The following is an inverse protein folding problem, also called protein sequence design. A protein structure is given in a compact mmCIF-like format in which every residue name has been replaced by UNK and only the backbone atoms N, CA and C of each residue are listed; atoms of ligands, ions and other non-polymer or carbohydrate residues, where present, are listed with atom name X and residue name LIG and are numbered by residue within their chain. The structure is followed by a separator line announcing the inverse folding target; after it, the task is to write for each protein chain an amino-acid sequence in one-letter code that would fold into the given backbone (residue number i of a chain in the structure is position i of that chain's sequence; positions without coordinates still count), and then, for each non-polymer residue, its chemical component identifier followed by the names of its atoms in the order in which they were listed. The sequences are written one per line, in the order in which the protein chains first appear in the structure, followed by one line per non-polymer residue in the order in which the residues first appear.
data_IF_523615044984
#
_entry.id   IF_523615044984
#
_cell.length_a   1.000
_cell.length_b   1.000
_cell.length_c   1.000
_cell.angle_alpha   90.00
_cell.angle_beta   90.00
_cell.angle_gamma   90.00
#
_symmetry.space_group_name_H-M   'P 1'
#
loop_
_entity.id
_entity.type
_entity.pdbx_description
1 polymer ?
#
# COMPACT_ATOMS: atom_id res chain seq x y z
N UNK A 1 -25.94 -15.16 -8.25
CA UNK A 1 -26.52 -14.46 -6.93
C UNK A 1 -25.17 -13.36 -6.25
N UNK A 2 -24.93 -13.00 -7.03
CA UNK A 2 -23.40 -11.64 -7.02
C UNK A 2 -24.09 -11.12 -5.31
N UNK A 3 -23.32 -11.48 -4.01
CA UNK A 3 -23.45 -10.24 -2.92
C UNK A 3 -23.14 -8.92 -3.30
N UNK A 4 -24.12 -7.85 -3.22
CA UNK A 4 -24.13 -6.36 -3.21
C UNK A 4 -23.33 -6.10 -2.22
N UNK A 5 -21.69 -5.34 -2.22
CA UNK A 5 -21.13 -5.38 -1.33
C UNK A 5 -21.18 -4.05 -0.51
N UNK A 6 -20.75 -3.21 0.81
CA UNK A 6 -21.39 -2.54 1.58
C UNK A 6 -19.53 -1.17 1.14
N UNK A 7 -19.13 -1.55 0.40
CA UNK A 7 -17.77 -0.71 0.57
C UNK A 7 -17.67 0.42 -0.70
N UNK A 8 -19.50 0.91 -1.01
CA UNK A 8 -19.13 2.03 -2.33
C UNK A 8 -18.58 3.23 -1.99
N UNK A 9 -18.97 3.31 -0.62
CA UNK A 9 -18.85 4.90 -0.06
C UNK A 9 -17.55 5.14 -0.03
N UNK A 10 -16.55 4.20 0.40
CA UNK A 10 -15.13 4.92 0.96
C UNK A 10 -14.15 4.62 -0.72
N UNK A 11 -14.92 4.03 -1.62
CA UNK A 11 -14.24 3.77 -2.71
C UNK A 11 -14.75 5.27 -3.55
N UNK A 12 -15.74 5.61 -3.59
CA UNK A 12 -16.03 6.63 -4.65
C UNK A 12 -15.48 7.67 -3.60
N UNK A 13 -15.07 7.91 -2.32
CA UNK A 13 -14.82 8.94 -1.78
C UNK A 13 -12.88 9.33 -2.03
N UNK A 14 -12.52 8.03 -2.47
CA UNK A 14 -10.84 7.85 -2.71
C UNK A 14 -10.90 8.31 -4.51
N UNK A 15 -11.85 8.22 -5.02
CA UNK A 15 -11.92 8.72 -6.40
C UNK A 15 -12.48 10.01 -6.71
N UNK A 16 -13.30 10.31 -5.80
CA UNK A 16 -13.69 11.52 -5.78
C UNK A 16 -12.56 12.85 -5.64
N UNK A 17 -11.68 12.33 -4.27
CA UNK A 17 -10.35 13.06 -3.99
C UNK A 17 -8.83 13.16 -5.08
N UNK A 18 -9.07 11.52 -6.17
CA UNK A 18 -8.23 11.85 -6.83
C UNK A 18 -8.20 12.31 -8.02
N UNK A 19 -9.95 12.41 -8.63
CA UNK A 19 -9.76 13.74 -9.22
C UNK A 19 -9.62 15.23 -9.20
N UNK A 20 -10.02 15.35 -8.09
CA UNK A 20 -10.03 16.95 -7.33
C UNK A 20 -8.28 17.08 -7.34
N UNK A 21 -7.38 16.44 -6.29
CA UNK A 21 -6.28 16.49 -6.49
C UNK A 21 -5.32 16.56 -7.76
N UNK A 22 -5.69 15.74 -8.90
CA UNK A 22 -5.16 15.59 -10.09
C UNK A 22 -5.74 16.74 -11.00
N UNK A 23 -7.28 17.33 -11.13
CA UNK A 23 -7.09 18.66 -11.22
C UNK A 23 -6.83 19.76 -10.97
N UNK A 24 -6.35 19.64 -9.94
CA UNK A 24 -5.81 20.70 -9.39
C UNK A 24 -4.09 20.59 -9.30
N UNK A 25 -3.53 19.34 -9.42
CA UNK A 25 -1.85 19.22 -9.87
C UNK A 25 -1.75 19.85 -11.39
N UNK A 26 -2.29 18.79 -12.09
CA UNK A 26 -2.38 18.64 -13.39
C UNK A 26 -2.71 19.40 -14.68
N UNK A 27 -3.89 20.46 -14.10
CA UNK A 27 -4.73 20.89 -15.18
C UNK A 27 -5.52 20.17 -16.00
N UNK A 28 -5.29 18.52 -15.40
CA UNK A 28 -6.51 18.00 -16.88
C UNK A 28 -8.00 18.18 -16.00
N UNK A 29 -8.73 17.78 -16.90
CA UNK A 29 -10.32 17.54 -16.52
C UNK A 29 -10.63 15.87 -16.46
N UNK A 30 -11.33 15.68 -15.44
CA UNK A 30 -11.93 14.20 -15.36
C UNK A 30 -13.22 13.89 -14.77
N UNK A 31 -14.08 13.14 -15.82
CA UNK A 31 -15.81 13.79 -15.98
C UNK A 31 -16.13 12.27 -15.86
N UNK A 32 -16.86 11.77 -14.61
CA UNK A 32 -17.41 10.88 -14.22
C UNK A 32 -18.94 10.76 -15.09
N UNK A 33 -18.75 9.65 -16.26
CA UNK A 33 -19.91 9.14 -17.49
C UNK A 33 -20.65 8.25 -16.78
N UNK A 34 -20.40 7.20 -16.36
CA UNK A 34 -21.37 6.31 -15.49
C UNK A 34 -20.63 5.42 -14.64
N UNK A 35 -21.89 4.65 -13.75
CA UNK A 35 -21.65 3.87 -12.45
C UNK A 35 -22.39 2.26 -13.41
N UNK A 36 -20.90 1.53 -12.72
CA UNK A 36 -20.44 -0.12 -13.56
C UNK A 36 -21.38 -0.30 -15.09
N UNK A 37 -20.53 -0.56 -15.81
CA UNK A 37 -20.57 -1.61 -16.64
C UNK A 37 -20.49 -2.98 -16.77
N UNK A 38 -20.50 -4.29 -16.58
CA UNK A 38 -20.46 -5.49 -15.76
C UNK A 38 -20.22 -6.11 -17.63
N UNK A 39 -18.88 -5.71 -17.69
CA UNK A 39 -17.99 -6.45 -19.20
C UNK A 39 -17.32 -7.93 -18.75
N UNK A 40 -17.51 -8.98 -18.94
CA UNK A 40 -17.09 -10.39 -18.93
C UNK A 40 -17.34 -10.69 -17.83
N UNK A 41 -18.13 -10.82 -16.63
CA UNK A 41 -18.05 -11.33 -15.61
C UNK A 41 -17.04 -10.23 -14.61
N UNK A 42 -16.22 -9.42 -15.22
CA UNK A 42 -15.40 -8.46 -14.54
C UNK A 42 -16.06 -7.15 -14.39
N UNK A 43 -16.18 -6.59 -13.05
CA UNK A 43 -16.91 -5.89 -12.51
C UNK A 43 -16.12 -4.24 -13.01
N UNK A 44 -16.10 -3.48 -13.83
CA UNK A 44 -15.40 -2.39 -13.79
C UNK A 44 -16.07 -1.45 -12.41
N UNK A 45 -15.52 -0.65 -11.71
CA UNK A 45 -16.04 0.17 -10.99
C UNK A 45 -17.00 1.41 -11.34
N UNK A 46 -16.01 2.02 -12.46
CA UNK A 46 -16.74 3.38 -12.84
C UNK A 46 -15.61 3.46 -14.41
N UNK A 47 -16.45 4.74 -15.31
CA UNK A 47 -15.42 4.82 -16.33
C UNK A 47 -15.71 6.86 -15.85
N UNK A 48 -14.24 6.74 -16.52
CA UNK A 48 -14.14 8.28 -16.61
C UNK A 48 -13.72 8.91 -18.13
N UNK A 49 -14.19 9.85 -18.52
CA UNK A 49 -13.79 10.78 -19.29
C UNK A 49 -12.54 11.89 -19.11
N UNK A 50 -11.53 11.87 -20.33
CA UNK A 50 -10.11 12.97 -19.91
C UNK A 50 -10.41 13.68 -20.97
N UNK A 51 -10.33 15.09 -20.63
CA UNK A 51 -10.34 16.08 -20.99
C UNK A 51 -8.97 16.92 -21.53
N UNK A 52 -8.41 17.16 -21.99
CA UNK A 52 -9.00 17.42 -23.62
C UNK A 52 -8.91 16.16 -24.22
N UNK A 53 -9.80 15.52 -25.48
CA UNK A 53 -9.64 14.64 -25.88
C UNK A 53 -11.27 13.64 -25.80
N UNK A 54 -11.77 13.88 -25.03
CA UNK A 54 -12.98 12.63 -24.82
C UNK A 54 -12.93 11.22 -24.44
N UNK A 55 -11.69 11.14 -24.00
CA UNK A 55 -11.11 9.41 -24.01
C UNK A 55 -11.70 8.84 -23.60
N UNK A 56 -12.17 7.45 -23.40
CA UNK A 56 -12.91 6.60 -21.78
C UNK A 56 -11.87 6.51 -21.47
N UNK A 57 -11.84 6.17 -20.13
CA UNK A 57 -10.74 5.23 -19.01
C UNK A 57 -11.89 4.27 -18.50
N UNK A 58 -11.40 2.79 -18.18
CA UNK A 58 -12.37 2.65 -17.35
C UNK A 58 -11.55 2.59 -16.36
N UNK A 59 -12.18 2.47 -14.83
CA UNK A 59 -11.48 2.58 -13.39
C UNK A 59 -11.06 1.48 -12.54
N UNK A 60 -10.35 1.38 -11.94
CA UNK A 60 -10.56 -0.01 -10.99
C UNK A 60 -9.95 0.71 -9.56
N UNK A 61 -10.85 0.98 -8.58
CA UNK A 61 -10.65 1.79 -7.52
C UNK A 61 -9.78 0.82 -6.69
N UNK A 62 -8.94 0.77 -5.85
CA UNK A 62 -8.02 -0.26 -4.60
C UNK A 62 -7.43 1.04 -3.73
N UNK A 63 -7.80 0.73 -2.36
CA UNK A 63 -6.82 1.23 -1.19
C UNK A 63 -5.36 0.62 -1.38
N UNK A 64 -4.57 1.38 -2.16
CA UNK A 64 -3.16 1.12 -2.12
C UNK A 64 -2.20 0.07 -1.09
N UNK A 65 -2.20 0.27 -0.24
CA UNK A 65 -1.83 -0.06 1.12
C UNK A 65 -1.84 -1.98 1.42
N UNK A 66 -3.21 -1.90 0.89
CA UNK A 66 -3.51 -3.46 0.16
C UNK A 66 -2.95 -4.44 -0.58
N UNK A 67 -2.02 -3.24 -1.75
CA UNK A 67 -1.55 -4.25 -2.75
C UNK A 67 -0.05 -4.98 -2.33
N UNK A 68 -0.40 -5.82 -1.80
CA UNK A 68 1.28 -6.91 -1.68
C UNK A 68 1.30 -7.07 -2.93
N UNK A 69 0.45 -7.67 -4.29
CA UNK A 69 0.86 -7.97 -5.25
C UNK A 69 0.59 -6.81 -6.35
N UNK A 70 1.36 -6.04 -6.28
CA UNK A 70 1.49 -4.90 -7.99
C UNK A 70 1.37 -5.76 -9.33
N UNK A 71 2.09 -6.83 -9.05
CA UNK A 71 1.93 -7.16 -10.50
C UNK A 71 0.45 -7.90 -10.81
N UNK A 72 -0.11 -8.56 -9.99
CA UNK A 72 -1.49 -8.92 -10.35
C UNK A 72 -2.47 -7.96 -10.35
N UNK A 73 -2.00 -6.52 -9.50
CA UNK A 73 -2.73 -5.03 -10.19
C UNK A 73 -2.76 -4.62 -11.32
N UNK A 74 -1.25 -4.92 -11.95
CA UNK A 74 -0.64 -3.97 -12.69
C UNK A 74 -1.81 -5.12 -14.03
N UNK A 75 -1.67 -6.22 -13.79
CA UNK A 75 -2.49 -7.48 -14.72
C UNK A 75 -3.71 -7.07 -15.09
N UNK A 76 -4.45 -6.96 -13.94
CA UNK A 76 -6.20 -6.50 -13.82
C UNK A 76 -6.47 -5.12 -14.86
N UNK A 77 -5.33 -4.21 -14.30
CA UNK A 77 -5.96 -2.77 -15.11
C UNK A 77 -5.55 -3.02 -16.36
N UNK A 78 -4.67 -3.86 -16.74
CA UNK A 78 -4.50 -4.03 -18.17
C UNK A 78 -5.73 -5.20 -19.18
N UNK A 79 -6.11 -5.43 -18.37
CA UNK A 79 -7.17 -6.20 -19.04
C UNK A 79 -8.68 -5.28 -18.83
N UNK A 80 -8.38 -4.05 -18.90
CA UNK A 80 -9.84 -3.48 -18.26
C UNK A 80 -9.70 -2.73 -19.72
N UNK A 81 -10.79 -2.20 -20.20
CA UNK A 81 -11.30 -1.69 -21.43
C UNK A 81 -10.88 -0.57 -21.78
N UNK A 82 -10.87 0.15 -23.14
CA UNK A 82 -10.73 1.39 -23.46
C UNK A 82 -8.95 2.28 -22.84
N UNK A 83 -7.98 1.67 -21.83
CA UNK A 83 -6.95 2.04 -21.33
C UNK A 83 -7.33 2.13 -20.18
N UNK A 84 -7.57 0.96 -19.15
CA UNK A 84 -7.87 0.81 -17.71
C UNK A 84 -6.81 2.14 -16.72
N UNK A 85 -7.29 2.74 -15.61
CA UNK A 85 -7.34 3.50 -15.27
C UNK A 85 -6.94 3.31 -13.61
N UNK A 86 -5.99 3.19 -12.87
CA UNK A 86 -5.86 2.56 -11.45
C UNK A 86 -5.99 3.95 -10.64
N UNK A 87 -6.87 3.84 -9.70
CA UNK A 87 -7.57 4.80 -8.79
C UNK A 87 -6.69 4.07 -7.21
N UNK A 88 -6.32 5.18 -6.57
CA UNK A 88 -6.21 4.87 -5.63
C UNK A 88 -5.88 6.12 -4.14
N UNK A 89 -6.22 5.38 -2.64
CA UNK A 89 -5.80 6.76 -1.95
C UNK A 89 -4.57 7.14 -2.00
N UNK A 90 -3.65 6.36 -2.46
CA UNK A 90 -2.26 6.88 -2.32
C UNK A 90 -0.97 5.91 -2.89
N UNK A 91 -0.64 6.40 -4.12
CA UNK A 91 0.84 5.47 -4.57
C UNK A 91 2.08 6.54 -4.48
N UNK A 92 2.63 5.33 -3.53
CA UNK A 92 4.33 5.65 -2.99
C UNK A 92 4.82 5.88 -4.11
N UNK A 93 5.67 6.62 -4.63
CA UNK A 93 6.27 7.39 -5.70
C UNK A 93 7.41 6.17 -6.17
N UNK A 94 7.97 5.94 -5.41
CA UNK A 94 9.01 4.40 -5.46
C UNK A 94 8.42 3.06 -6.16
N UNK A 95 7.10 2.94 -5.55
CA UNK A 95 6.17 2.06 -6.19
C UNK A 95 5.44 2.19 -7.70
N UNK A 96 5.25 3.82 -7.85
CA UNK A 96 4.54 4.31 -8.81
C UNK A 96 5.34 3.71 -10.08
N UNK A 97 6.76 3.54 -9.73
CA UNK A 97 7.92 3.33 -11.35
C UNK A 97 7.43 2.12 -12.12
N UNK A 98 7.13 0.97 -11.11
CA UNK A 98 7.03 -0.36 -11.91
C UNK A 98 5.85 -0.51 -12.46
N UNK A 99 4.18 -0.03 -12.59
CA UNK A 99 3.23 0.54 -13.19
C UNK A 99 3.49 1.18 -13.95
N UNK A 100 3.88 2.12 -14.16
CA UNK A 100 4.41 2.97 -14.96
C UNK A 100 5.25 2.54 -15.98
N UNK A 101 6.59 1.97 -15.67
CA UNK A 101 7.39 1.23 -17.15
C UNK A 101 6.33 0.12 -17.72
N UNK A 102 5.17 -0.47 -17.17
CA UNK A 102 4.21 -1.39 -17.77
C UNK A 102 3.24 -0.46 -18.53
N UNK A 103 3.30 0.87 -18.67
CA UNK A 103 1.98 1.19 -18.99
C UNK A 103 0.80 1.05 -18.50
N UNK A 104 0.73 1.03 -16.97
CA UNK A 104 -0.27 0.79 -16.58
C UNK A 104 -0.48 2.44 -15.59
N UNK A 105 -1.58 3.42 -16.37
CA UNK A 105 -2.05 4.66 -15.79
C UNK A 105 -2.85 4.28 -14.35
N UNK A 106 -2.35 5.48 -13.66
CA UNK A 106 -2.55 5.56 -12.49
C UNK A 106 -3.41 7.28 -12.00
N UNK A 107 -4.14 7.67 -10.93
CA UNK A 107 -3.93 8.76 -10.04
C UNK A 107 -4.04 8.11 -8.68
N UNK A 108 -4.00 9.34 -7.80
CA UNK A 108 -4.22 9.11 -6.20
C UNK A 108 -5.05 10.33 -5.62
N UNK A 109 -5.45 9.73 -4.54
CA UNK A 109 -5.72 11.40 -3.61
C UNK A 109 -4.95 12.08 -3.44
N UNK A 110 -3.91 12.02 -3.56
CA UNK A 110 -2.18 13.28 -3.29
C UNK A 110 -2.14 14.00 -4.33
N UNK A 111 -2.43 13.68 -5.58
CA UNK A 111 -2.46 13.97 -6.45
C UNK A 111 -1.43 13.66 -7.69
N UNK A 112 -0.69 12.56 -6.96
CA UNK A 112 0.18 11.92 -8.10
C UNK A 112 -0.27 10.97 -8.95
N UNK A 113 0.34 10.91 -10.27
CA UNK A 113 -0.58 11.06 -11.59
C UNK A 113 0.36 10.45 -12.84
N UNK A 114 -0.26 9.65 -13.45
CA UNK A 114 0.43 9.01 -14.64
C UNK A 114 -0.67 8.69 -15.87
N UNK A 115 -1.21 9.64 -16.49
CA UNK A 115 -1.87 9.33 -17.56
C UNK A 115 -1.23 9.56 -19.04
N UNK A 116 -1.56 8.64 -20.14
CA UNK A 116 -0.64 8.75 -20.96
C UNK A 116 -1.48 7.82 -22.25
N UNK A 117 -2.43 9.52 -23.01
CA UNK A 117 -3.41 9.64 -23.52
C UNK A 117 -3.37 10.39 -24.83
N UNK A 118 -2.38 10.37 -25.62
CA UNK A 118 -2.47 11.16 -26.95
C UNK A 118 -3.73 12.20 -27.15
N UNK A 119 -4.23 13.48 -26.45
CA UNK A 119 -3.10 14.47 -26.74
C UNK A 119 -2.33 14.54 -25.27
N UNK A 120 -3.44 14.03 -24.21
CA UNK A 120 -2.35 14.57 -23.06
C UNK A 120 -1.41 13.32 -22.49
N UNK A 121 -0.50 13.69 -22.00
CA UNK A 121 0.46 13.18 -21.35
C UNK A 121 0.32 14.14 -19.54
N UNK A 122 0.54 13.16 -18.52
CA UNK A 122 0.56 13.75 -17.32
C UNK A 122 1.50 12.96 -17.00
N UNK A 123 2.38 13.10 -15.26
CA UNK A 123 3.20 12.35 -14.88
C UNK A 123 3.46 13.44 -13.62
N UNK A 124 2.78 13.21 -12.67
CA UNK A 124 3.06 13.94 -11.42
C UNK A 124 3.53 13.08 -10.35
N UNK A 125 4.47 13.21 -9.16
CA UNK A 125 4.80 12.20 -8.67
C UNK A 125 5.81 12.79 -7.13
N UNK A 126 5.69 12.43 -6.36
CA UNK A 126 6.66 12.78 -4.93
C UNK A 126 5.47 13.96 -3.84
N UNK A 127 3.93 13.94 -4.14
CA UNK A 127 3.52 14.03 -3.24
C UNK A 127 2.95 13.10 -2.06
N UNK A 128 2.71 13.66 -0.88
CA UNK A 128 2.53 13.13 -0.28
C UNK A 128 1.01 13.04 0.55
N UNK A 129 0.61 11.91 0.63
CA UNK A 129 -1.01 11.69 1.35
C UNK A 129 -0.54 12.62 2.86
N UNK A 130 -1.95 13.69 2.87
CA UNK A 130 -1.86 14.43 3.67
C UNK A 130 -2.31 13.37 5.51
N UNK A 131 -1.35 13.05 5.88
CA UNK A 131 -1.46 12.73 7.04
C UNK A 131 -2.54 13.47 7.94
N UNK A 132 -3.54 13.33 7.83
CA UNK A 132 -5.09 14.04 8.61
C UNK A 132 -4.83 12.65 10.35
N UNK A 133 -4.51 13.37 11.08
CA UNK A 133 -4.14 13.32 12.29
C UNK A 133 -2.86 12.98 12.92
N UNK A 134 -1.58 12.86 12.02
CA UNK A 134 -0.04 12.36 12.79
C UNK A 134 0.30 13.97 13.09
N UNK A 135 0.14 14.27 14.34
CA UNK A 135 1.05 15.35 14.84
C UNK A 135 2.36 14.61 14.56
N UNK A 136 3.39 15.52 14.04
CA UNK A 136 4.89 15.46 14.04
C UNK A 136 4.99 14.87 14.90
N UNK A 137 5.33 13.44 14.65
CA UNK A 137 5.89 12.20 15.41
C UNK A 137 7.37 12.76 15.76
N UNK A 138 7.67 12.59 17.42
CA UNK A 138 8.79 13.07 18.41
C UNK A 138 9.87 11.80 17.38
N UNK A 139 11.06 11.78 17.44
CA UNK A 139 12.07 10.99 16.63
C UNK A 139 11.93 10.42 16.56
N UNK A 140 11.34 9.31 18.11
CA UNK A 140 11.40 7.67 18.13
C UNK A 140 10.11 7.34 17.65
N UNK A 141 8.76 7.89 17.62
CA UNK A 141 8.18 7.82 16.06
C UNK A 141 8.27 7.42 14.83
N UNK A 142 9.28 8.28 14.57
CA UNK A 142 9.72 8.44 12.86
C UNK A 142 11.08 6.88 12.92
N UNK A 143 12.03 6.78 14.10
CA UNK A 143 12.32 5.72 14.53
C UNK A 143 11.46 4.26 14.12
N UNK A 144 10.31 3.76 14.84
CA UNK A 144 9.46 2.52 14.88
C UNK A 144 9.93 2.46 13.14
N UNK A 145 9.11 3.33 11.71
CA UNK A 145 9.17 2.84 10.90
C UNK A 145 10.77 2.76 10.27
N UNK A 146 11.65 2.92 10.97
CA UNK A 146 12.72 2.22 10.31
C UNK A 146 13.71 1.40 9.74
N UNK A 147 13.81 0.75 9.52
CA UNK A 147 14.49 -0.93 8.61
C UNK A 147 14.24 -1.73 9.86
N UNK A 148 15.17 -1.51 10.91
CA UNK A 148 14.99 -2.48 12.21
C UNK A 148 13.54 -2.32 12.73
N UNK A 149 12.89 -1.33 12.91
CA UNK A 149 11.52 -1.19 13.43
C UNK A 149 10.35 -1.65 12.64
N UNK A 150 10.58 -1.33 11.35
CA UNK A 150 9.75 -1.94 10.61
C UNK A 150 9.35 -3.54 10.97
N UNK A 151 10.92 -4.29 11.28
CA UNK A 151 10.83 -6.15 11.68
C UNK A 151 9.59 -6.41 12.84
N UNK A 152 10.26 -4.98 13.73
CA UNK A 152 10.07 -5.73 15.02
C UNK A 152 8.22 -4.64 14.77
N UNK A 153 7.64 -3.98 13.80
CA UNK A 153 6.08 -3.73 13.99
C UNK A 153 5.85 -5.09 12.85
N UNK A 154 6.34 -5.89 11.96
CA UNK A 154 5.77 -6.55 11.26
C UNK A 154 5.72 -7.58 12.32
N UNK A 155 6.63 -7.98 13.00
CA UNK A 155 6.55 -9.25 14.29
C UNK A 155 5.29 -8.78 15.56
N UNK A 156 4.85 -7.46 15.27
CA UNK A 156 3.74 -7.11 16.26
C UNK A 156 2.22 -7.32 15.35
N UNK A 157 2.37 -7.40 13.71
CA UNK A 157 1.54 -7.24 13.03
C UNK A 157 0.80 -8.73 13.20
N UNK A 158 2.01 -9.85 13.19
CA UNK A 158 1.93 -11.01 13.02
C UNK A 158 1.16 -12.09 14.53
N UNK A 159 2.00 -11.27 15.24
CA UNK A 159 1.46 -11.87 16.79
C UNK A 159 1.59 -10.50 17.77
N UNK A 160 0.03 -10.28 17.79
CA UNK A 160 -0.63 -8.86 18.45
C UNK A 160 -0.19 -9.06 19.88
N UNK A 161 -0.33 -10.37 21.03
CA UNK A 161 0.36 -11.04 21.88
C UNK A 161 1.26 -10.39 22.34
N UNK A 162 2.45 -10.43 21.37
CA UNK A 162 4.18 -9.96 20.98
C UNK A 162 4.36 -8.75 21.88
N UNK A 163 3.54 -8.06 22.04
CA UNK A 163 3.51 -6.20 22.63
C UNK A 163 3.43 -6.66 23.73
N UNK A 164 3.21 -7.76 24.49
CA UNK A 164 3.76 -7.93 25.69
C UNK A 164 5.20 -8.83 26.28
N UNK A 165 5.17 -9.35 25.39
CA UNK A 165 6.62 -10.31 25.74
C UNK A 165 7.73 -9.58 26.49
N UNK A 166 9.01 -9.81 26.66
CA UNK A 166 10.11 -9.59 27.34
C UNK A 166 10.98 -9.05 26.44
N UNK A 167 11.79 -8.05 26.27
CA UNK A 167 11.98 -7.37 25.23
C UNK A 167 13.17 -8.27 24.48
N UNK A 168 13.76 -9.52 25.20
CA UNK A 168 14.46 -10.43 24.35
C UNK A 168 14.12 -11.14 23.56
N UNK A 169 12.81 -11.92 23.69
CA UNK A 169 12.12 -12.73 22.84
C UNK A 169 11.20 -11.74 21.82
N UNK A 170 10.75 -10.17 21.83
CA UNK A 170 10.93 -9.68 20.87
C UNK A 170 11.79 -9.30 20.00
N UNK A 171 12.99 -9.15 20.86
CA UNK A 171 14.11 -9.01 19.62
C UNK A 171 14.55 -10.18 18.78
N UNK A 172 14.30 -11.59 19.12
CA UNK A 172 14.80 -12.67 18.63
C UNK A 172 13.56 -13.16 17.89
N UNK A 173 12.26 -12.45 18.35
CA UNK A 173 11.16 -13.01 16.74
C UNK A 173 10.81 -11.94 15.96
N UNK A 174 11.67 -11.18 16.12
CA UNK A 174 11.54 -9.67 14.85
C UNK A 174 13.01 -9.90 14.17
N UNK A 175 14.37 -10.67 14.70
CA UNK A 175 15.68 -10.91 14.41
C UNK A 175 16.50 -9.77 14.60
N UNK A 176 16.18 -8.86 15.79
CA UNK A 176 16.96 -7.67 15.83
C UNK A 176 17.67 -7.40 17.20
N UNK A 177 18.54 -6.22 17.16
CA UNK A 177 19.25 -6.14 18.48
C UNK A 177 18.20 -6.02 19.68
N UNK A 178 18.00 -6.61 20.81
CA UNK A 178 17.29 -5.69 21.98
C UNK A 178 17.35 -4.36 22.34
N UNK A 179 17.84 -3.75 21.79
CA UNK A 179 17.84 -1.92 22.19
C UNK A 179 16.78 -2.06 21.27
N UNK A 180 17.19 -2.05 19.84
CA UNK A 180 15.85 -1.97 19.45
C UNK A 180 14.19 -1.80 19.67
N UNK A 181 14.02 -2.94 20.42
CA UNK A 181 12.52 -3.13 20.82
C UNK A 181 12.35 -1.68 21.98
N UNK A 182 12.63 -0.96 22.32
CA UNK A 182 12.74 -0.41 23.49
C UNK A 182 11.81 1.01 22.58
N UNK A 183 12.89 1.89 21.70
CA UNK A 183 12.65 2.96 20.96
C UNK A 183 11.62 2.59 20.26
N UNK A 184 10.61 1.17 20.10
CA UNK A 184 10.17 1.23 18.42
C UNK A 184 8.96 1.00 19.21
N UNK A 185 8.98 0.11 20.66
CA UNK A 185 7.59 0.49 21.29
C UNK A 185 6.96 2.01 22.44
N UNK A 186 8.50 2.66 22.39
CA UNK A 186 8.11 3.59 22.82
C UNK A 186 7.31 4.75 21.72
N UNK A 187 8.05 4.43 20.57
CA UNK A 187 7.27 5.31 19.04
C UNK A 187 6.12 4.82 18.88
N UNK A 188 5.98 3.53 19.06
CA UNK A 188 4.15 2.95 19.01
C UNK A 188 3.31 3.42 19.85
N UNK A 189 3.61 3.43 20.86
CA UNK A 189 3.05 4.05 22.11
C UNK A 189 2.29 5.64 22.04
N UNK A 190 3.53 6.52 21.58
CA UNK A 190 3.74 7.82 21.22
C UNK A 190 2.65 8.62 19.90
N UNK A 191 2.60 7.52 19.17
CA UNK A 191 2.22 7.33 17.92
C UNK A 191 0.43 6.86 17.56
N UNK A 192 0.19 6.58 19.22
CA UNK A 192 -1.33 5.91 19.64
C UNK A 192 -1.55 4.30 19.17
N UNK A 193 -0.52 3.60 18.53
CA UNK A 193 -0.56 2.60 17.90
C UNK A 193 -0.13 1.44 19.32
N UNK A 194 -0.04 2.10 20.34
CA UNK A 194 0.06 0.99 21.54
C UNK A 194 -0.60 1.68 22.90
N UNK A 195 -1.78 1.41 23.33
CA UNK A 195 -2.01 1.56 24.76
C UNK A 195 -1.93 0.80 26.09
N UNK A 196 -1.31 0.88 26.79
CA UNK A 196 -1.21 0.23 28.19
C UNK A 196 -2.84 0.24 28.45
N UNK A 197 -3.53 -1.19 29.11
CA UNK A 197 -4.67 -1.42 29.24
C UNK A 197 -4.58 -1.93 31.08
N UNK A 198 -3.73 -1.47 31.37
CA UNK A 198 -3.61 -1.19 33.13
C UNK A 198 -2.74 -2.53 33.22
N UNK A 199 -1.96 -2.59 34.43
CA UNK A 199 -1.02 -3.65 35.53
C UNK A 199 -1.50 -4.77 34.75
N UNK A 200 -2.91 -5.11 34.88
CA UNK A 200 -2.92 -6.38 34.86
C UNK A 200 -3.27 -7.20 33.60
N UNK A 201 -3.38 -6.14 32.66
CA UNK A 201 -4.10 -6.42 30.91
C UNK A 201 -3.12 -6.48 30.23
N UNK A 202 -1.51 -5.87 30.53
CA UNK A 202 -0.64 -5.25 29.28
C UNK A 202 -0.95 -4.27 28.89
N UNK A 203 -0.02 -4.12 27.80
CA UNK A 203 0.11 -3.38 26.52
C UNK A 203 -0.83 -4.26 25.84
N UNK A 204 -1.59 -3.28 24.48
CA UNK A 204 -2.32 -3.75 23.28
C UNK A 204 -1.98 -2.95 21.80
N UNK A 205 -2.18 -3.57 20.75
CA UNK A 205 -1.85 -3.05 19.42
C UNK A 205 -3.18 -2.10 19.50
N UNK A 206 -3.17 -0.95 19.15
CA UNK A 206 -4.51 0.00 19.03
C UNK A 206 -4.47 0.35 17.29
N UNK A 207 -5.10 0.26 16.86
CA UNK A 207 -5.64 0.63 15.24
C UNK A 207 -4.87 -0.26 14.54
N UNK A 208 -4.94 -1.44 14.70
CA UNK A 208 -4.21 -2.45 13.89
C UNK A 208 -4.18 -2.12 12.25
N UNK A 209 -5.31 -1.48 11.99
CA UNK A 209 -5.55 -0.90 10.28
C UNK A 209 -4.89 0.03 10.07
N UNK A 210 -4.79 1.01 10.55
CA UNK A 210 -3.64 2.18 10.48
C UNK A 210 -2.09 1.76 10.91
N UNK A 211 -1.92 1.08 11.73
CA UNK A 211 -0.64 0.58 11.87
C UNK A 211 0.19 -0.42 10.44
N UNK A 212 -0.78 -1.69 9.92
CA UNK A 212 -0.52 -1.98 8.89
C UNK A 212 -0.04 -1.61 7.56
N UNK A 213 -1.13 -0.19 7.29
CA UNK A 213 -1.51 0.59 6.02
C UNK A 213 -0.27 1.35 5.76
N UNK A 214 0.15 2.46 7.00
CA UNK A 214 1.61 2.71 7.43
C UNK A 214 3.05 1.56 7.45
N UNK A 215 2.48 0.42 7.54
CA UNK A 215 3.94 -0.79 7.30
C UNK A 215 3.93 -0.96 5.86
N UNK A 216 3.41 -1.01 5.08
CA UNK A 216 3.09 -1.25 3.89
C UNK A 216 3.44 -0.28 3.12
N UNK A 217 3.02 0.83 3.83
CA UNK A 217 3.47 2.27 2.56
C UNK A 217 5.22 2.31 2.69
N UNK A 218 5.79 1.72 3.80
CA UNK A 218 6.60 2.45 4.26
C UNK A 218 7.68 1.26 3.70
N UNK A 219 7.37 0.23 4.02
CA UNK A 219 8.35 -1.11 3.82
C UNK A 219 9.21 -1.22 2.61
N UNK A 220 8.15 -0.97 1.13
CA UNK A 220 9.02 -1.47 -0.09
C UNK A 220 9.55 -0.48 -0.47
N UNK A 221 10.00 0.88 0.50
CA UNK A 221 11.23 1.55 0.55
C UNK A 221 12.19 1.60 0.79
N UNK A 222 11.67 1.36 2.07
CA UNK A 222 12.83 1.02 3.58
C UNK A 222 13.74 -0.02 3.56
N UNK A 223 12.67 -1.05 3.87
CA UNK A 223 13.14 -2.69 3.82
C UNK A 223 13.18 -3.46 3.09
N UNK A 224 12.23 -3.91 2.13
CA UNK A 224 12.71 -4.66 0.96
C UNK A 224 13.63 -4.17 0.09
N UNK A 225 14.55 -3.18 -0.17
CA UNK A 225 15.84 -3.25 -0.90
C UNK A 225 16.43 -3.83 0.04
N UNK A 226 16.26 -3.58 1.50
CA UNK A 226 18.26 -4.50 2.27
C UNK A 226 17.63 -5.74 2.36
N UNK A 227 16.66 -6.60 1.97
CA UNK A 227 16.02 -7.94 1.89
C UNK A 227 16.54 -8.42 0.95
N UNK A 228 16.97 -7.74 -0.54
CA UNK A 228 17.31 -8.44 -1.71
C UNK A 228 18.57 -8.84 -1.44
N UNK A 229 18.64 -10.20 -1.70
CA UNK A 229 19.70 -11.10 -1.86
C UNK A 229 20.40 -11.56 -2.92
N UNK A 230 19.17 -11.41 -4.24
CA UNK A 230 19.66 -11.60 -5.48
C UNK A 230 18.57 -11.85 -6.26
N UNK A 231 18.36 -12.35 -7.53
CA UNK A 231 17.57 -12.99 -8.45
C UNK A 231 18.24 -13.93 -9.34
N UNK A 232 17.56 -15.26 -8.80
CA UNK A 232 17.65 -16.49 -8.78
C UNK A 232 16.73 -17.11 -9.96
N UNK A 233 17.06 -17.71 -10.95
CA UNK A 233 16.81 -18.41 -12.37
C UNK A 233 17.16 -20.03 -12.11
N UNK A 234 16.31 -20.29 -12.69
CA UNK A 234 16.52 -21.91 -12.80
C UNK A 234 15.46 -22.51 -14.21
N UNK A 235 15.77 -23.38 -14.78
CA UNK A 235 15.67 -23.89 -16.13
C UNK A 235 14.44 -24.80 -15.66
N UNK A 236 14.33 -24.93 -14.18
CA UNK A 236 13.46 -26.44 -14.05
C UNK A 236 12.37 -25.04 -12.92
N UNK A 237 11.30 -25.54 -13.86
CA UNK A 237 9.72 -24.64 -13.49
C UNK A 237 9.33 -25.27 -12.06
N UNK A 238 9.75 -26.49 -11.72
CA UNK A 238 9.66 -26.92 -10.33
C UNK A 238 10.68 -27.50 -9.26
N UNK A 239 11.28 -26.82 -9.25
CA UNK A 239 12.84 -26.42 -8.54
C UNK A 239 12.25 -26.99 -6.79
N UNK A 240 11.37 -25.81 -6.39
CA UNK A 240 10.87 -26.05 -5.37
C UNK A 240 10.00 -27.30 -4.79
N UNK A 241 9.54 -28.32 -5.51
CA UNK A 241 9.16 -29.23 -5.17
C UNK A 241 10.33 -30.62 -4.66
N UNK A 242 11.19 -30.35 -4.65
CA UNK A 242 12.85 -30.91 -3.95
C UNK A 242 13.34 -30.29 -3.21
N UNK A 243 13.00 -29.59 -3.02
CA UNK A 243 13.88 -28.37 -1.87
C UNK A 243 13.26 -28.30 -0.54
N UNK A 244 13.86 -29.10 0.16
CA UNK A 244 13.45 -29.30 1.67
C UNK A 244 14.11 -27.62 2.72
N UNK A 245 13.22 -26.75 2.42
CA UNK A 245 13.43 -25.42 2.82
C UNK A 245 13.90 -25.11 4.45
N UNK A 246 13.21 -25.94 4.91
CA UNK A 246 14.00 -26.35 6.53
C UNK A 246 15.35 -26.88 6.80
N UNK A 247 16.01 -27.08 5.71
CA UNK A 247 17.20 -27.52 5.80
C UNK A 247 18.23 -25.73 5.85
N UNK A 248 17.49 -25.01 5.01
CA UNK A 248 18.50 -23.64 4.56
C UNK A 248 17.66 -22.63 5.64
N UNK A 249 17.08 -22.99 7.17
CA UNK A 249 16.31 -22.14 8.01
C UNK A 249 15.34 -21.31 7.26
N UNK A 250 14.05 -21.56 6.16
CA UNK A 250 13.13 -21.32 5.77
C UNK A 250 11.79 -22.63 6.43
N UNK A 251 11.22 -20.67 6.80
CA UNK A 251 9.96 -21.39 8.03
C UNK A 251 8.77 -21.74 6.92
#
# INVERSE_FOLDING_TARGET
MYIMYEDTNADQAILDRAIEAVEHEARVRLRVESRIIFLNDQGVDDTLQLEPGGKKLAVEIKKWAQQANIGALIHQVQQLPEGGLLVADYINPKMADKPRQQGVQFIDSAGNAFIDQPPVYVYVTGNRQEEQDFKPATDGVNRAFEPKGLMVVYAFLLYPKLVNAPYREIAEKAGVAVGTVGWVLNGLKAAGFIRDAGSKKGRRLTQYRKLLDRWVEVWPEKLKPKQFVGEFVTDNPYWWTNVEITEFDGF
#
